data_IF_528820363874
#
_entry.id   IF_528820363874
#
_cell.length_a   1.000
_cell.length_b   1.000
_cell.length_c   1.000
_cell.angle_alpha   90.00
_cell.angle_beta   90.00
_cell.angle_gamma   90.00
#
_symmetry.space_group_name_H-M   'P 1'
#
loop_
_entity.id
_entity.type
_entity.pdbx_description
1 polymer ?
#
# COMPACT_ATOMS: atom_id res chain seq x y z
N UNK A 1 19.74 -0.62 -9.46
CA UNK A 1 18.76 -0.50 -10.52
C UNK A 1 17.51 -1.46 -9.96
N UNK A 2 16.45 -0.51 -9.50
CA UNK A 2 14.91 -1.39 -8.52
C UNK A 2 14.21 -1.56 -10.30
N UNK A 3 13.74 -2.98 -10.36
CA UNK A 3 12.79 -3.39 -11.10
C UNK A 3 11.70 -2.20 -11.60
N UNK A 4 11.27 -2.26 -12.53
CA UNK A 4 10.35 -0.63 -12.88
C UNK A 4 8.25 -0.98 -12.04
N UNK A 5 8.48 -2.55 -12.10
CA UNK A 5 7.02 -3.09 -11.38
C UNK A 5 7.28 -2.71 -9.85
N UNK A 6 8.80 -2.46 -8.73
CA UNK A 6 8.91 -2.38 -8.32
C UNK A 6 9.15 -0.66 -7.31
N UNK A 7 8.95 0.00 -8.80
CA UNK A 7 8.82 1.59 -8.66
C UNK A 7 8.13 2.93 -8.41
N UNK A 8 7.41 3.26 -8.20
CA UNK A 8 6.51 4.36 -7.98
C UNK A 8 6.78 5.97 -8.38
N UNK A 9 5.85 6.32 -9.08
CA UNK A 9 5.75 7.73 -9.48
C UNK A 9 4.84 8.37 -8.38
N UNK A 10 5.36 9.13 -7.17
CA UNK A 10 4.73 9.68 -6.05
C UNK A 10 3.98 10.81 -6.09
N UNK A 11 2.48 11.16 -6.20
CA UNK A 11 2.01 12.31 -6.19
C UNK A 11 1.60 12.86 -5.01
N UNK A 12 1.76 13.89 -4.74
CA UNK A 12 1.51 15.26 -3.37
C UNK A 12 -0.05 15.04 -4.03
N UNK A 13 -1.16 14.88 -3.12
CA UNK A 13 -2.74 15.14 -3.41
C UNK A 13 -2.94 16.21 -3.46
N UNK A 14 -2.05 16.96 -2.69
CA UNK A 14 -2.67 18.31 -2.01
C UNK A 14 -3.49 18.43 -0.66
N UNK A 15 -3.91 17.15 -0.29
CA UNK A 15 -4.23 17.16 0.30
C UNK A 15 -3.87 16.33 1.95
N UNK A 16 -2.55 16.00 2.18
CA UNK A 16 -1.60 15.23 3.12
C UNK A 16 -1.40 14.36 2.87
N UNK A 17 -2.16 13.89 1.85
CA UNK A 17 -1.99 12.28 1.30
C UNK A 17 -1.40 12.37 0.34
N UNK A 18 -0.67 10.97 -0.28
CA UNK A 18 0.28 10.63 -1.32
C UNK A 18 -0.83 9.57 -1.90
N UNK A 19 -0.65 9.80 -3.80
CA UNK A 19 -0.93 9.00 -4.30
C UNK A 19 0.30 7.78 -5.14
N UNK A 20 0.34 7.05 -4.87
CA UNK A 20 1.51 5.68 -5.67
C UNK A 20 0.99 5.06 -7.07
N UNK A 21 1.77 6.07 -8.07
CA UNK A 21 1.18 5.25 -9.83
C UNK A 21 2.38 4.10 -10.25
N UNK A 22 2.08 3.16 -10.29
CA UNK A 22 2.94 2.06 -10.89
C UNK A 22 3.45 2.22 -12.35
N UNK A 23 4.22 1.37 -12.94
CA UNK A 23 4.76 1.21 -14.15
C UNK A 23 2.99 1.31 -15.29
N UNK A 24 2.17 0.41 -15.04
CA UNK A 24 1.82 0.55 -15.86
C UNK A 24 0.57 1.99 -16.11
N UNK A 25 0.47 3.17 -15.16
CA UNK A 25 -0.02 4.20 -15.43
C UNK A 25 -1.41 4.30 -14.55
N UNK A 26 -1.71 2.90 -13.60
CA UNK A 26 -2.58 2.47 -12.67
C UNK A 26 -1.94 3.20 -11.23
N UNK A 27 -2.88 3.61 -10.27
CA UNK A 27 -2.91 3.69 -9.18
C UNK A 27 -3.06 2.46 -7.97
N UNK A 28 -2.09 2.48 -7.14
CA UNK A 28 -2.02 1.31 -5.61
C UNK A 28 -3.52 1.84 -5.31
N UNK A 29 -4.12 1.45 -5.08
CA UNK A 29 -5.51 1.27 -3.70
C UNK A 29 -5.48 -0.44 -3.06
N UNK A 30 -6.37 0.00 -2.07
CA UNK A 30 -6.89 -0.79 -1.35
C UNK A 30 -8.37 -0.99 -1.89
N UNK A 31 -8.66 -2.41 -2.08
CA UNK A 31 -9.52 -3.43 -2.78
C UNK A 31 -10.34 -4.33 -1.60
N UNK A 32 -11.55 -3.88 -1.29
CA UNK A 32 -12.19 -4.64 -0.51
C UNK A 32 -13.23 -6.18 -1.23
N UNK A 33 -12.39 -7.03 -0.67
CA UNK A 33 -12.82 -8.60 -0.87
C UNK A 33 -12.66 -9.05 -2.64
N UNK A 34 -11.72 -8.06 -2.67
CA UNK A 34 -11.35 -8.35 -4.64
C UNK A 34 -10.29 -9.67 -4.65
N UNK A 35 -9.14 -10.40 -4.00
CA UNK A 35 -8.82 -11.61 -3.45
C UNK A 35 -9.80 -12.55 -2.84
N UNK A 36 -10.39 -13.51 -3.89
CA UNK A 36 -11.59 -14.82 -3.03
C UNK A 36 -10.32 -16.14 -2.05
N UNK A 37 -11.00 -16.00 -1.30
CA UNK A 37 -10.33 -16.99 -0.04
C UNK A 37 -9.36 -16.18 0.97
N UNK A 38 -9.02 -15.20 0.30
CA UNK A 38 -8.16 -14.27 1.30
C UNK A 38 -8.62 -14.35 2.10
N UNK A 39 -7.66 -14.58 3.49
CA UNK A 39 -7.65 -14.30 4.84
C UNK A 39 -7.83 -12.96 5.61
N UNK A 40 -7.73 -12.00 5.30
CA UNK A 40 -8.08 -10.85 5.22
C UNK A 40 -8.87 -9.93 4.18
N UNK A 41 -10.03 -9.00 4.25
CA UNK A 41 -10.67 -8.56 3.37
C UNK A 41 -10.01 -7.22 2.44
N UNK A 42 -9.20 -6.87 2.86
CA UNK A 42 -8.51 -5.50 2.42
C UNK A 42 -6.96 -5.24 1.65
N UNK A 43 -6.76 -5.84 0.26
CA UNK A 43 -5.95 -6.04 -0.70
C UNK A 43 -5.22 -4.67 -1.04
N UNK A 44 -4.17 -4.85 -1.38
CA UNK A 44 -3.32 -3.79 -1.65
C UNK A 44 -3.43 -4.21 -3.31
N UNK A 45 -3.50 -3.67 -4.41
CA UNK A 45 -3.39 -3.63 -5.61
C UNK A 45 -4.00 -2.54 -6.51
N UNK A 46 -2.99 -2.91 -7.92
CA UNK A 46 -2.83 -1.89 -9.05
C UNK A 46 -4.15 -1.73 -9.80
N UNK A 47 -5.04 -1.20 -9.78
CA UNK A 47 -6.18 -1.47 -10.30
C UNK A 47 -6.91 0.22 -10.78
N UNK A 48 -6.63 1.00 -9.79
CA UNK A 48 -7.20 2.47 -10.63
C UNK A 48 -6.85 3.28 -11.26
N UNK A 49 -7.62 3.74 -12.04
CA UNK A 49 -7.02 4.46 -13.19
C UNK A 49 -6.65 6.25 -13.44
N UNK A 50 -7.31 6.58 -11.83
CA UNK A 50 -7.34 8.13 -11.41
C UNK A 50 -7.31 8.05 -9.89
N UNK A 51 -6.88 8.69 -9.31
CA UNK A 51 -6.38 8.89 -7.53
C UNK A 51 -7.13 9.47 -7.02
N UNK A 52 -8.11 10.04 -7.92
CA UNK A 52 -9.06 11.17 -7.26
C UNK A 52 -10.39 10.32 -7.26
N UNK A 53 -10.63 9.13 -7.98
CA UNK A 53 -11.79 8.86 -7.78
C UNK A 53 -12.19 8.39 -6.73
N UNK A 54 -11.25 8.05 -5.76
CA UNK A 54 -11.95 7.22 -4.31
C UNK A 54 -10.70 7.70 -2.88
N UNK A 55 -10.94 7.74 -2.33
CA UNK A 55 -10.07 7.60 -0.46
C UNK A 55 -9.28 6.49 -0.81
N UNK A 56 -10.00 5.48 -1.26
CA UNK A 56 -8.97 3.98 -1.59
C UNK A 56 -7.29 3.84 -2.18
N UNK A 57 -7.53 4.84 -3.08
CA UNK A 57 -6.34 5.43 -3.61
C UNK A 57 -5.05 6.41 -3.40
N UNK A 58 -5.44 6.92 -1.85
CA UNK A 58 -4.86 7.78 -1.32
C UNK A 58 -4.13 7.79 0.17
N UNK A 59 -3.28 7.48 0.11
CA UNK A 59 -2.57 7.02 1.31
C UNK A 59 -1.95 8.19 2.65
N UNK A 60 -2.78 8.49 3.49
CA UNK A 60 -1.93 8.89 4.59
C UNK A 60 -0.06 8.32 5.29
N UNK A 61 1.03 9.27 4.77
CA UNK A 61 2.04 8.90 5.31
C UNK A 61 1.93 9.62 6.81
N UNK A 62 2.82 8.47 7.47
CA UNK A 62 2.75 8.46 9.26
C UNK A 62 4.53 8.02 9.30
N UNK A 63 5.11 8.96 9.93
CA UNK A 63 6.49 9.22 10.08
C UNK A 63 6.48 7.98 11.47
N UNK A 64 7.23 7.01 11.44
CA UNK A 64 7.29 5.49 12.33
C UNK A 64 9.00 5.89 13.50
N UNK A 65 9.78 7.21 12.56
CA UNK A 65 11.05 7.31 13.30
C UNK A 65 12.23 6.48 12.66
N UNK A 66 13.15 6.50 13.25
CA UNK A 66 14.41 5.67 12.70
C UNK A 66 14.22 5.00 10.99
N UNK A 67 13.58 6.40 10.06
CA UNK A 67 13.35 6.25 8.48
C UNK A 67 12.82 5.53 7.86
N UNK A 68 11.49 4.91 8.96
CA UNK A 68 10.78 4.36 8.72
C UNK A 68 9.38 5.14 8.41
N UNK A 69 8.40 4.66 7.72
CA UNK A 69 6.98 4.99 7.16
C UNK A 69 5.93 4.38 7.46
N UNK A 70 4.70 4.85 7.85
CA UNK A 70 3.55 3.86 7.47
C UNK A 70 2.54 4.31 6.61
N UNK A 71 1.81 3.43 5.90
CA UNK A 71 1.34 4.17 4.84
C UNK A 71 -0.43 3.90 5.10
N UNK A 72 -1.29 4.86 5.94
CA UNK A 72 -2.57 4.58 6.54
C UNK A 72 -3.35 4.82 4.99
N UNK A 73 -4.64 3.93 5.22
CA UNK A 73 -5.93 3.67 4.00
C UNK A 73 -6.92 4.45 4.50
N UNK A 74 -8.00 4.43 3.68
CA UNK A 74 -8.78 4.96 3.12
C UNK A 74 -9.77 4.38 4.53
N UNK A 75 -9.71 3.13 5.02
CA UNK A 75 -10.34 2.55 5.84
C UNK A 75 -9.66 2.35 7.28
N UNK A 76 -8.30 3.17 7.52
CA UNK A 76 -7.92 3.87 9.09
C UNK A 76 -6.61 2.34 9.05
N UNK A 77 -6.51 1.42 8.44
CA UNK A 77 -5.32 0.50 9.16
C UNK A 77 -4.61 0.74 7.57
N UNK A 78 -3.36 0.38 7.96
CA UNK A 78 -2.22 0.43 7.25
C UNK A 78 -1.76 -0.55 6.28
N UNK A 79 -1.15 -0.06 5.55
CA UNK A 79 -0.41 -0.91 4.49
C UNK A 79 0.69 -1.77 4.96
N UNK A 80 0.39 -3.28 4.87
CA UNK A 80 1.45 -4.30 5.88
C UNK A 80 1.58 -5.61 4.73
N UNK A 81 2.60 -6.35 5.16
CA UNK A 81 2.67 -7.66 4.21
C UNK A 81 2.28 -8.75 5.30
N UNK A 82 1.75 -9.16 4.77
CA UNK A 82 0.50 -10.35 5.05
C UNK A 82 1.07 -12.07 4.44
N UNK A 83 1.78 -12.33 5.83
CA UNK A 83 1.79 -13.57 5.23
C UNK A 83 0.98 -15.38 5.51
N UNK A 84 0.61 -15.60 3.95
CA UNK A 84 0.02 -16.69 3.51
C UNK A 84 -1.73 -16.10 3.60
N UNK A 85 -1.70 -14.53 3.37
CA UNK A 85 -3.40 -14.05 3.43
C UNK A 85 -3.80 -14.04 2.19
N UNK A 86 -3.06 -14.46 1.29
CA UNK A 86 -3.77 -14.40 -0.32
C UNK A 86 -3.17 -15.60 -0.55
N UNK A 87 -3.97 -16.31 -1.63
CA UNK A 87 -3.80 -17.59 -2.15
C UNK A 87 -3.02 -17.53 -3.35
N UNK A 88 -1.70 -17.76 -2.85
CA UNK A 88 -0.86 -17.38 -4.27
C UNK A 88 0.70 -18.33 -4.43
N UNK A 89 1.59 -18.56 -5.04
CA UNK A 89 2.67 -19.17 -4.91
C UNK A 89 3.63 -18.70 -3.71
N UNK A 90 3.39 -17.13 -4.07
CA UNK A 90 4.44 -15.97 -3.06
C UNK A 90 3.96 -15.91 -1.73
N UNK A 91 4.46 -16.48 -0.20
CA UNK A 91 3.83 -16.40 1.03
C UNK A 91 3.14 -15.18 1.46
N UNK A 92 3.65 -13.73 0.82
CA UNK A 92 3.88 -12.81 1.16
C UNK A 92 2.95 -11.89 0.59
N UNK A 93 1.78 -11.21 0.76
CA UNK A 93 1.44 -10.51 -0.11
C UNK A 93 1.27 -9.02 0.71
N UNK A 94 0.85 -8.06 -0.49
CA UNK A 94 0.00 -6.54 1.26
C UNK A 94 -0.87 -5.95 1.16
N UNK A 95 -1.10 -5.64 2.11
CA UNK A 95 -3.21 -5.32 2.47
C UNK A 95 -3.16 -4.51 3.81
N UNK A 96 -4.40 -4.44 4.10
CA UNK A 96 -4.30 -2.97 4.80
C UNK A 96 -5.51 -3.82 6.25
N UNK A 97 -4.74 -3.86 6.42
CA UNK A 97 -4.83 -5.28 7.37
C UNK A 97 -5.07 -5.01 9.16
N UNK A 98 -3.48 -3.69 9.11
CA UNK A 98 -2.88 -3.47 10.57
C UNK A 98 -3.77 -2.55 10.98
N UNK A 99 -4.32 -2.37 12.29
CA UNK A 99 -4.57 -0.95 13.07
C UNK A 99 -3.79 0.01 13.50
N UNK A 100 -2.63 -0.61 13.94
CA UNK A 100 -1.27 0.42 14.12
C UNK A 100 -0.34 -0.71 13.93
N UNK A 101 0.56 0.56 13.37
CA UNK A 101 1.82 0.03 12.50
C UNK A 101 2.93 0.00 13.61
N UNK A 102 2.51 0.68 15.01
CA UNK A 102 3.53 0.26 16.02
C UNK A 102 4.01 -1.26 16.72
N UNK A 103 2.58 -1.67 16.41
CA UNK A 103 2.58 -3.42 16.77
C UNK A 103 3.33 -3.90 15.78
N UNK A 104 3.95 -4.04 14.38
CA UNK A 104 4.39 -4.69 14.03
C UNK A 104 5.47 -4.28 12.91
N UNK A 105 6.44 -4.29 12.63
CA UNK A 105 7.20 -4.02 11.80
C UNK A 105 7.13 -4.36 10.34
N UNK A 106 6.29 -5.54 10.08
CA UNK A 106 5.41 -5.76 8.52
C UNK A 106 5.11 -4.81 8.33
N UNK A 107 4.12 -3.31 9.23
CA UNK A 107 3.51 -2.58 8.99
C UNK A 107 4.13 -1.28 8.10
N UNK A 108 5.62 -1.31 8.52
CA UNK A 108 6.83 -0.43 8.35
C UNK A 108 7.28 -0.37 7.12
N UNK A 109 7.55 0.72 6.17
CA UNK A 109 8.16 1.07 5.44
C UNK A 109 9.49 1.73 5.29
N UNK A 110 10.72 1.46 4.36
CA UNK A 110 11.85 2.25 3.99
C UNK A 110 11.38 2.51 2.41
N UNK A 111 11.74 4.43 2.22
CA UNK A 111 11.57 5.01 1.13
C UNK A 111 13.03 4.87 0.72
N UNK A 112 13.15 4.10 -0.10
CA UNK A 112 14.49 4.05 -1.18
C UNK A 112 14.38 5.15 -1.95
N UNK A 113 15.30 6.02 -2.88
CA UNK A 113 15.41 6.33 -4.06
C UNK A 113 15.73 5.24 -5.15
N UNK A 114 14.83 5.21 -6.03
CA UNK A 114 14.81 4.80 -7.06
C UNK A 114 16.36 5.33 -8.01
N UNK A 115 17.55 4.33 -8.23
CA UNK A 115 18.60 4.37 -8.95
C UNK A 115 18.46 3.71 -10.08
#
# INVERSE_FOLDING_TARGET
IGNPWSTWKVYNTGTGKLAFQADTGNFLARCNNCAPGAAVADEAFVHVKNWRDGAWAQFTCVDMGNGKVALQSDNGNYLARCNNCVRSSLPDSATMHVADPRMGAYAQWTVVKSV
#
